data_IF_412932828183
#
_entry.id   IF_412932828183
#
_cell.length_a   1.000
_cell.length_b   1.000
_cell.length_c   1.000
_cell.angle_alpha   90.00
_cell.angle_beta   90.00
_cell.angle_gamma   90.00
#
_symmetry.space_group_name_H-M   'P 1'
#
loop_
_entity.id
_entity.type
_entity.pdbx_description
1 polymer ?
#
# COMPACT_ATOMS: atom_id res chain seq x y z
N UNK A 1 -55.50 4.99 -10.22
CA UNK A 1 -55.94 4.23 -11.33
C UNK A 1 -55.10 3.03 -11.82
N UNK A 2 -56.01 1.67 -11.64
CA UNK A 2 -55.60 0.24 -11.69
C UNK A 2 -55.28 -0.25 -13.37
N UNK A 3 -54.14 -1.05 -13.40
CA UNK A 3 -53.80 -2.36 -14.17
C UNK A 3 -52.61 -2.86 -13.91
N UNK A 4 -52.91 -3.87 -13.16
CA UNK A 4 -52.89 -5.62 -13.51
C UNK A 4 -51.68 -6.27 -14.61
N UNK A 5 -51.07 -6.92 -14.03
CA UNK A 5 -51.04 -8.12 -14.22
C UNK A 5 -50.81 -8.93 -15.40
N UNK A 6 -49.63 -9.84 -15.01
CA UNK A 6 -49.22 -11.13 -15.81
C UNK A 6 -48.58 -12.15 -15.28
N UNK A 7 -49.38 -13.45 -14.50
CA UNK A 7 -48.88 -14.60 -14.11
C UNK A 7 -48.75 -15.50 -15.28
N UNK A 8 -48.25 -16.52 -15.10
CA UNK A 8 -48.53 -17.84 -15.64
C UNK A 8 -46.86 -18.82 -15.97
N UNK A 9 -46.67 -19.60 -14.89
CA UNK A 9 -46.91 -20.79 -14.77
C UNK A 9 -46.39 -21.62 -16.00
N UNK A 10 -45.97 -23.17 -15.82
CA UNK A 10 -45.87 -24.55 -14.51
C UNK A 10 -44.92 -25.47 -14.96
N UNK A 11 -44.61 -26.43 -13.78
CA UNK A 11 -44.98 -27.97 -13.51
C UNK A 11 -43.58 -28.86 -14.55
N UNK A 12 -42.45 -29.34 -13.68
CA UNK A 12 -42.76 -30.57 -12.97
C UNK A 12 -43.11 -31.73 -13.55
N UNK A 13 -41.98 -32.93 -13.09
CA UNK A 13 -42.10 -34.21 -12.77
C UNK A 13 -40.77 -35.13 -13.44
N UNK A 14 -40.13 -35.46 -13.09
CA UNK A 14 -39.79 -36.91 -11.77
C UNK A 14 -40.00 -38.14 -13.15
N UNK A 15 -39.17 -39.38 -12.49
CA UNK A 15 -39.09 -40.74 -12.26
C UNK A 15 -37.52 -41.19 -12.86
N UNK A 16 -36.83 -41.49 -11.81
CA UNK A 16 -36.70 -43.10 -10.94
C UNK A 16 -37.05 -44.14 -12.27
N UNK A 17 -35.85 -45.47 -12.06
CA UNK A 17 -34.97 -46.43 -11.25
C UNK A 17 -35.21 -47.45 -12.26
N UNK A 18 -33.95 -48.27 -11.18
CA UNK A 18 -33.96 -49.54 -11.12
C UNK A 18 -32.30 -50.24 -10.92
N UNK A 19 -32.80 -50.44 -9.94
CA UNK A 19 -31.84 -51.92 -9.02
C UNK A 19 -31.75 -52.86 -9.26
N UNK A 20 -30.59 -54.12 -9.51
CA UNK A 20 -30.64 -55.36 -9.47
C UNK A 20 -29.43 -55.70 -8.60
N UNK A 21 -29.13 -56.50 -7.55
CA UNK A 21 -29.02 -57.86 -7.12
C UNK A 21 -28.02 -58.39 -7.09
N UNK A 22 -27.25 -58.49 -6.10
CA UNK A 22 -26.28 -59.49 -5.83
C UNK A 22 -26.06 -60.93 -5.97
N UNK A 23 -25.29 -62.24 -5.19
CA UNK A 23 -24.13 -62.14 -4.47
C UNK A 23 -23.11 -63.13 -4.51
N UNK A 24 -22.26 -62.80 -3.45
CA UNK A 24 -21.04 -64.10 -2.83
C UNK A 24 -20.18 -65.45 -3.73
N UNK A 25 -19.38 -64.99 -3.15
CA UNK A 25 -18.38 -66.35 -2.57
C UNK A 25 -17.25 -67.27 -3.54
N UNK A 26 -16.16 -66.82 -3.33
CA UNK A 26 -15.14 -68.16 -2.97
C UNK A 26 -13.51 -68.08 -2.87
N UNK A 27 -12.79 -67.57 -1.62
CA UNK A 27 -11.89 -67.67 -1.09
C UNK A 27 -11.34 -68.96 -1.49
N UNK A 28 -9.76 -69.84 -1.30
CA UNK A 28 -8.47 -68.76 -1.30
C UNK A 28 -7.23 -69.21 -1.83
N UNK A 29 -6.28 -68.52 -2.11
CA UNK A 29 -4.92 -69.00 -2.42
C UNK A 29 -3.95 -67.66 -1.66
N UNK A 30 -3.18 -68.40 -0.98
CA UNK A 30 -2.30 -67.71 -0.47
C UNK A 30 -0.92 -67.85 -0.88
N UNK A 31 -0.41 -66.51 -1.01
CA UNK A 31 1.19 -66.47 -1.11
C UNK A 31 1.11 -65.17 -0.54
N UNK A 32 2.31 -65.45 0.48
CA UNK A 32 2.94 -64.42 1.71
C UNK A 32 4.10 -63.84 0.46
N UNK A 33 3.75 -62.47 0.51
CA UNK A 33 5.66 -61.76 0.20
C UNK A 33 6.10 -61.06 1.50
N UNK A 34 6.43 -61.63 2.27
CA UNK A 34 7.22 -61.02 3.32
C UNK A 34 8.35 -59.53 2.56
N UNK A 35 7.19 -58.40 2.68
CA UNK A 35 8.07 -57.40 2.80
C UNK A 35 8.00 -56.00 3.83
N UNK A 36 9.25 -56.18 4.67
CA UNK A 36 9.37 -54.95 5.48
C UNK A 36 8.56 -53.88 5.35
N UNK A 37 7.62 -53.53 6.15
CA UNK A 37 7.20 -52.63 6.54
C UNK A 37 8.46 -51.00 6.57
N UNK A 38 8.75 -50.34 5.13
CA UNK A 38 9.75 -49.31 5.63
C UNK A 38 8.77 -47.98 5.68
N UNK A 39 8.73 -47.69 7.25
CA UNK A 39 8.18 -46.61 7.84
C UNK A 39 8.39 -45.78 7.22
N UNK A 40 6.96 -44.85 5.96
CA UNK A 40 6.81 -43.63 5.97
C UNK A 40 7.14 -42.83 6.73
N UNK A 41 8.18 -41.78 7.13
CA UNK A 41 8.18 -41.11 7.68
C UNK A 41 7.61 -39.93 7.51
N UNK A 42 6.70 -39.69 7.96
CA UNK A 42 5.64 -38.65 7.56
C UNK A 42 5.90 -37.45 7.29
N UNK A 43 6.32 -37.10 5.83
CA UNK A 43 6.44 -35.56 5.53
C UNK A 43 6.06 -34.46 5.98
N UNK A 44 6.51 -33.64 7.43
CA UNK A 44 5.68 -32.66 8.29
C UNK A 44 5.07 -31.91 7.30
N UNK A 45 3.74 -31.93 7.76
CA UNK A 45 2.91 -30.96 6.47
C UNK A 45 3.26 -29.76 6.55
N UNK A 46 3.42 -28.76 5.31
CA UNK A 46 4.18 -27.80 5.71
C UNK A 46 3.18 -26.77 6.03
N UNK A 47 3.61 -26.08 7.13
CA UNK A 47 2.71 -25.19 8.38
C UNK A 47 2.93 -24.11 7.18
N UNK A 48 1.19 -23.62 6.90
CA UNK A 48 1.23 -22.23 6.18
C UNK A 48 1.96 -21.22 6.54
N UNK A 49 2.65 -20.81 5.43
CA UNK A 49 3.28 -19.58 5.60
C UNK A 49 3.00 -17.96 5.96
N UNK A 50 2.54 -17.48 6.98
CA UNK A 50 1.21 -16.28 7.41
C UNK A 50 1.54 -15.45 6.58
N UNK A 51 0.39 -15.04 5.91
CA UNK A 51 0.15 -14.34 5.15
C UNK A 51 0.53 -12.59 5.69
N UNK A 52 1.50 -12.10 4.74
CA UNK A 52 2.13 -10.69 5.68
C UNK A 52 0.55 -9.76 5.23
N UNK A 53 0.64 -9.26 6.90
CA UNK A 53 -0.85 -7.94 6.93
C UNK A 53 -0.35 -6.59 5.81
N UNK A 54 -1.87 -6.40 5.48
CA UNK A 54 -2.07 -5.65 4.77
C UNK A 54 -1.38 -4.10 4.89
N UNK A 55 -1.00 -3.35 3.71
CA UNK A 55 -0.49 -1.94 4.22
C UNK A 55 -1.69 -1.10 4.20
N UNK A 56 -0.78 -0.47 5.98
CA UNK A 56 -2.52 0.36 6.32
C UNK A 56 -2.10 2.04 5.59
N UNK A 57 -2.96 2.72 4.85
CA UNK A 57 -2.94 3.83 4.55
C UNK A 57 -3.59 4.82 5.92
N UNK A 58 -2.48 5.58 6.46
CA UNK A 58 -2.66 5.91 8.01
C UNK A 58 -3.94 7.56 7.44
N UNK A 59 -3.04 8.02 6.47
CA UNK A 59 -3.99 9.50 6.69
C UNK A 59 -3.64 9.75 4.85
N UNK A 60 -4.73 10.63 4.43
CA UNK A 60 -5.02 11.41 2.94
C UNK A 60 -4.83 12.69 3.14
N UNK A 61 -4.23 13.65 2.69
CA UNK A 61 -4.92 15.05 2.69
C UNK A 61 -4.33 15.61 1.13
N UNK A 62 -4.52 16.96 1.17
CA UNK A 62 -4.12 17.72 0.17
C UNK A 62 -4.12 19.22 0.42
N UNK A 63 -3.51 19.91 -0.50
CA UNK A 63 -3.10 21.37 -0.38
C UNK A 63 -3.21 21.71 -1.66
N UNK A 64 -3.97 23.10 -2.15
CA UNK A 64 -4.15 23.80 -2.96
C UNK A 64 -3.15 24.43 -3.80
N UNK A 65 -2.68 24.28 -4.66
CA UNK A 65 -1.62 24.76 -5.65
C UNK A 65 -2.13 26.14 -6.69
N UNK A 66 -1.46 26.67 -7.45
CA UNK A 66 -1.25 27.36 -8.42
C UNK A 66 -2.11 26.70 -9.78
N UNK A 67 -1.60 25.27 -10.43
CA UNK A 67 -1.67 24.47 -11.02
C UNK A 67 -3.12 23.51 -10.42
N UNK A 68 -3.71 23.38 -9.77
CA UNK A 68 -4.16 22.87 -9.23
C UNK A 68 -4.49 22.43 -7.59
N UNK A 69 -3.98 20.92 -7.26
CA UNK A 69 -3.76 20.53 -5.79
C UNK A 69 -2.78 19.30 -5.71
N UNK A 70 -2.08 19.11 -4.84
CA UNK A 70 -1.23 18.12 -4.37
C UNK A 70 -1.52 17.14 -3.51
N UNK A 71 -1.78 16.49 -3.60
CA UNK A 71 -2.36 14.95 -2.50
C UNK A 71 -1.41 14.51 -1.90
N UNK A 72 -1.36 14.25 -0.94
CA UNK A 72 -0.39 13.11 -0.24
C UNK A 72 -1.05 12.36 0.56
N UNK A 73 -0.61 10.90 0.65
CA UNK A 73 -0.72 9.60 1.72
C UNK A 73 0.24 9.03 2.34
N UNK A 74 0.29 8.83 3.36
CA UNK A 74 1.31 8.38 4.33
C UNK A 74 0.56 7.02 4.17
N UNK A 75 1.78 5.69 3.94
CA UNK A 75 1.69 4.35 4.02
C UNK A 75 2.43 3.76 5.27
N UNK A 76 1.93 2.49 5.80
CA UNK A 76 2.90 2.03 6.91
C UNK A 76 2.84 0.41 6.79
N UNK A 77 3.97 0.10 6.97
CA UNK A 77 4.03 -1.42 6.75
C UNK A 77 4.48 -1.37 8.05
N UNK A 78 3.15 -2.45 8.67
CA UNK A 78 3.19 -2.76 10.47
C UNK A 78 3.91 -4.00 9.93
N UNK A 79 3.92 -4.92 9.37
CA UNK A 79 4.43 -6.28 8.75
C UNK A 79 6.02 -6.34 9.14
N UNK A 80 6.29 -7.92 9.52
CA UNK A 80 7.79 -8.19 9.83
C UNK A 80 8.45 -8.15 8.39
N UNK A 81 7.88 -7.64 7.25
CA UNK A 81 8.17 -7.84 6.13
C UNK A 81 9.18 -6.74 5.23
N UNK A 82 9.58 -6.34 4.27
CA UNK A 82 9.89 -5.16 3.23
C UNK A 82 8.48 -5.42 2.25
N UNK A 83 7.80 -4.60 2.37
CA UNK A 83 7.23 -4.18 0.60
C UNK A 83 7.56 -3.49 -0.72
N UNK A 84 7.62 -4.04 -1.39
CA UNK A 84 7.83 -3.59 -2.58
C UNK A 84 6.89 -3.27 -3.92
N UNK A 85 7.10 -2.33 -4.74
CA UNK A 85 6.55 -2.15 -5.49
C UNK A 85 5.06 -1.42 -5.61
N UNK A 86 4.80 -0.75 -4.02
CA UNK A 86 3.57 -0.52 -3.41
C UNK A 86 3.00 0.55 -4.53
N UNK A 87 1.95 0.27 -4.95
CA UNK A 87 1.21 1.23 -5.85
C UNK A 87 -0.22 2.00 -5.07
N UNK A 88 0.17 3.19 -4.49
CA UNK A 88 -0.82 4.19 -4.09
C UNK A 88 -1.54 4.65 -4.93
N UNK A 89 -2.81 4.31 -4.66
CA UNK A 89 -3.97 4.92 -5.67
C UNK A 89 -4.68 6.19 -4.40
N UNK A 90 -4.64 7.26 -4.90
CA UNK A 90 -5.28 8.56 -4.40
C UNK A 90 -6.38 9.22 -5.06
N UNK A 91 -7.36 9.16 -4.46
CA UNK A 91 -9.23 9.31 -5.32
C UNK A 91 -9.56 10.67 -4.57
N UNK A 92 -9.81 11.31 -5.16
CA UNK A 92 -10.77 12.94 -4.90
C UNK A 92 -12.00 12.68 -5.10
N UNK A 93 -12.85 12.70 -4.00
CA UNK A 93 -14.52 12.30 -3.63
C UNK A 93 -15.12 13.70 -3.63
N UNK A 94 -16.68 13.70 -4.47
CA UNK A 94 -17.44 15.06 -4.15
C UNK A 94 -18.21 15.04 -3.07
N UNK A 95 -18.83 15.83 -2.50
CA UNK A 95 -20.01 16.12 -1.44
C UNK A 95 -20.78 14.81 -0.74
N UNK A 96 -21.04 14.34 -2.00
CA UNK A 96 -21.82 13.05 -2.15
C UNK A 96 -21.12 11.75 -2.17
N UNK A 97 -19.85 11.65 -2.43
CA UNK A 97 -18.83 10.85 -2.63
C UNK A 97 -18.35 9.75 -3.55
N UNK A 98 -18.91 10.36 -4.89
CA UNK A 98 -18.84 10.14 -6.17
C UNK A 98 -17.40 10.84 -6.18
N UNK A 99 -17.07 9.97 -7.44
CA UNK A 99 -15.43 9.94 -7.63
C UNK A 99 -15.49 11.15 -8.56
N UNK A 100 -14.64 11.86 -8.24
CA UNK A 100 -13.82 13.17 -9.00
C UNK A 100 -12.92 13.18 -10.02
N UNK A 101 -11.93 12.53 -9.27
CA UNK A 101 -10.59 11.90 -10.33
C UNK A 101 -9.95 10.98 -9.29
N UNK A 102 -9.27 10.10 -10.01
CA UNK A 102 -8.05 9.16 -9.47
C UNK A 102 -7.00 9.43 -9.58
N UNK A 103 -5.34 9.40 -9.05
CA UNK A 103 -4.36 8.90 -9.36
C UNK A 103 -3.54 8.64 -8.60
N UNK A 104 -2.59 7.63 -9.23
CA UNK A 104 -1.33 6.54 -8.54
C UNK A 104 -0.21 7.00 -8.48
N UNK A 105 0.77 7.20 -7.46
CA UNK A 105 2.12 6.54 -7.89
C UNK A 105 2.69 5.34 -7.39
N UNK A 106 4.03 4.69 -7.47
CA UNK A 106 4.66 4.27 -6.79
C UNK A 106 5.50 4.72 -5.84
N UNK A 107 5.80 3.76 -4.54
CA UNK A 107 6.79 3.40 -3.49
C UNK A 107 7.22 2.55 -4.00
N UNK A 108 8.40 2.51 -4.49
CA UNK A 108 9.55 1.33 -4.48
C UNK A 108 9.57 0.49 -3.23
N UNK A 109 9.70 1.05 -1.64
CA UNK A 109 9.96 -0.11 -1.06
C UNK A 109 9.19 0.51 0.28
N UNK A 110 9.09 -0.05 1.17
CA UNK A 110 8.75 0.07 2.36
C UNK A 110 9.53 -1.16 3.42
N UNK A 111 9.77 0.08 4.36
CA UNK A 111 10.84 -1.50 5.42
C UNK A 111 9.86 -2.05 6.39
N UNK A 112 10.29 -3.24 7.42
CA UNK A 112 9.54 -3.71 8.52
C UNK A 112 8.96 -2.58 9.26
N UNK A 113 7.97 -2.08 9.83
CA UNK A 113 7.68 -1.30 10.62
C UNK A 113 7.47 0.78 10.13
N UNK A 114 8.34 0.70 9.04
CA UNK A 114 8.14 1.92 8.65
C UNK A 114 7.30 2.56 8.13
N UNK A 115 7.21 3.66 7.92
CA UNK A 115 6.14 4.55 7.10
C UNK A 115 6.33 5.42 5.97
N UNK A 116 6.00 5.49 4.48
CA UNK A 116 6.53 6.30 3.82
C UNK A 116 5.54 6.94 3.08
N UNK A 117 5.27 8.19 2.51
CA UNK A 117 4.61 8.87 1.74
C UNK A 117 4.78 8.95 -0.08
N UNK A 118 3.86 9.36 -0.21
CA UNK A 118 3.73 9.87 -1.50
C UNK A 118 3.23 11.31 -2.16
N UNK A 119 3.12 11.81 -2.75
CA UNK A 119 2.72 13.10 -3.55
C UNK A 119 2.32 13.18 -4.55
N UNK A 120 1.13 13.11 -5.13
CA UNK A 120 0.64 13.23 -6.51
C UNK A 120 -0.14 14.68 -6.97
N UNK A 121 0.25 14.87 -7.82
CA UNK A 121 -0.07 16.45 -8.67
C UNK A 121 -1.54 16.42 -9.54
N UNK A 122 -2.83 16.85 -8.66
CA UNK A 122 -4.03 16.65 -9.45
C UNK A 122 -3.92 18.12 -9.75
N UNK A 123 -3.64 18.23 -11.82
CA UNK A 123 -3.86 19.19 -12.51
C UNK A 123 -4.84 19.88 -12.74
N UNK A 124 -6.08 19.43 -11.92
CA UNK A 124 -7.71 19.94 -12.13
C UNK A 124 -8.22 20.32 -11.38
N UNK A 125 -9.25 21.54 -11.49
CA UNK A 125 -9.68 21.48 -10.59
C UNK A 125 -8.82 22.58 -9.27
N UNK A 126 -9.28 23.81 -9.15
CA UNK A 126 -8.60 24.81 -8.72
C UNK A 126 -9.14 24.79 -6.47
N UNK A 127 -10.70 24.25 -6.92
CA UNK A 127 -11.37 24.02 -5.65
C UNK A 127 -10.87 22.78 -5.17
N UNK A 128 -10.28 23.04 -3.81
CA UNK A 128 -10.31 21.13 -3.12
C UNK A 128 -11.08 20.58 -2.85
N UNK A 129 -11.14 19.29 -3.20
CA UNK A 129 -12.17 18.53 -2.76
C UNK A 129 -12.04 18.26 -1.58
N UNK A 130 -14.02 18.04 -0.73
CA UNK A 130 -13.89 18.03 0.59
C UNK A 130 -13.38 16.77 0.77
N UNK A 131 -13.04 15.88 0.21
CA UNK A 131 -12.93 14.04 0.91
C UNK A 131 -12.07 13.82 -0.37
N UNK A 132 -11.27 13.12 0.68
CA UNK A 132 -9.62 12.41 -0.11
C UNK A 132 -9.63 10.74 0.28
N UNK A 133 -9.84 9.55 -0.27
CA UNK A 133 -9.62 8.65 -0.12
C UNK A 133 -8.06 7.74 -0.58
N UNK A 134 -7.52 6.80 0.26
CA UNK A 134 -6.03 5.96 -0.45
C UNK A 134 -6.64 4.81 -0.28
N UNK A 135 -5.55 4.28 -1.25
CA UNK A 135 -5.67 2.58 -1.47
C UNK A 135 -4.58 2.37 -1.47
N UNK A 136 -3.51 1.11 -1.56
CA UNK A 136 -2.54 0.12 -2.00
C UNK A 136 -3.17 -0.96 -2.80
N UNK A 137 -2.35 -1.33 -3.57
CA UNK A 137 -2.59 -2.60 -4.54
C UNK A 137 -0.80 -3.04 -5.01
N UNK A 138 -1.08 -4.00 -5.46
CA UNK A 138 -0.05 -4.65 -6.22
C UNK A 138 1.23 -4.61 -5.42
N UNK A 139 1.25 -4.40 -3.89
CA UNK A 139 2.81 -5.14 -3.15
C UNK A 139 3.29 -6.22 -3.08
N UNK A 140 4.16 -6.40 -3.42
CA UNK A 140 4.99 -7.49 -3.44
C UNK A 140 6.14 -7.50 -1.87
N UNK A 141 5.68 -8.92 -1.83
CA UNK A 141 6.77 -9.09 -0.09
C UNK A 141 8.12 -9.64 0.18
N UNK A 142 8.83 -9.21 0.53
CA UNK A 142 10.41 -9.76 0.77
C UNK A 142 10.51 -9.77 2.18
N UNK A 143 10.82 -10.74 2.77
CA UNK A 143 11.22 -11.44 4.06
C UNK A 143 13.36 -10.91 4.38
N UNK A 144 13.55 -9.83 3.00
CA UNK A 144 14.65 -9.74 3.03
C UNK A 144 14.65 -8.22 3.12
N UNK A 145 15.07 -7.82 4.98
CA UNK A 145 15.68 -6.38 4.69
C UNK A 145 16.28 -6.15 4.07
N UNK A 146 15.61 -4.78 2.91
CA UNK A 146 16.87 -3.68 2.80
C UNK A 146 17.25 -2.41 3.52
N UNK A 147 18.37 -2.29 3.64
CA UNK A 147 19.21 -1.33 4.10
C UNK A 147 20.05 -0.58 3.26
N UNK A 148 20.13 -0.90 2.06
CA UNK A 148 20.34 0.03 0.91
C UNK A 148 19.30 0.84 0.82
N UNK A 149 20.06 2.41 0.72
CA UNK A 149 19.23 3.23 0.35
C UNK A 149 19.58 4.51 0.80
N UNK A 150 18.09 5.62 0.86
CA UNK A 150 18.63 7.03 1.20
C UNK A 150 17.80 6.77 2.41
N UNK A 151 18.16 7.00 3.47
CA UNK A 151 17.23 7.57 4.95
C UNK A 151 16.94 8.85 5.65
N UNK A 152 15.44 9.23 5.30
CA UNK A 152 15.49 10.45 6.40
C UNK A 152 15.65 9.93 8.00
N UNK A 153 16.56 10.92 8.35
CA UNK A 153 16.97 11.07 9.65
C UNK A 153 16.48 11.92 10.83
N UNK A 154 16.38 13.10 9.82
CA UNK A 154 15.78 14.23 10.44
C UNK A 154 14.72 15.09 9.50
N UNK A 155 13.59 15.90 9.82
CA UNK A 155 13.14 16.95 9.25
C UNK A 155 13.18 18.02 10.36
N UNK A 156 13.09 19.23 9.43
CA UNK A 156 12.81 20.77 10.62
C UNK A 156 12.01 21.86 9.45
N UNK A 157 10.70 21.87 10.15
CA UNK A 157 10.33 22.87 9.46
C UNK A 157 10.91 24.73 9.78
N UNK A 158 11.19 25.22 8.61
CA UNK A 158 11.25 26.52 8.29
C UNK A 158 10.54 27.24 8.21
N UNK A 159 9.99 28.30 9.14
CA UNK A 159 9.10 29.09 9.05
C UNK A 159 9.76 30.86 7.89
N UNK A 160 9.12 30.72 6.94
CA UNK A 160 9.35 31.77 5.94
C UNK A 160 7.99 32.09 5.45
N UNK A 161 7.62 33.35 5.74
CA UNK A 161 5.95 34.29 5.27
C UNK A 161 6.28 33.94 4.14
N UNK A 162 6.74 33.40 2.91
CA UNK A 162 6.74 33.76 1.66
C UNK A 162 6.66 32.38 1.36
N UNK A 163 7.87 31.55 1.47
CA UNK A 163 8.33 30.24 0.72
C UNK A 163 8.44 29.60 2.28
N UNK A 164 7.45 28.85 2.71
CA UNK A 164 7.38 27.89 3.98
C UNK A 164 8.33 27.00 3.61
N UNK A 165 9.16 26.20 3.86
CA UNK A 165 9.99 24.91 3.65
C UNK A 165 10.32 23.76 4.89
N UNK A 166 11.11 22.78 4.51
CA UNK A 166 11.34 22.11 5.27
C UNK A 166 12.68 21.41 4.56
N UNK A 167 13.63 21.43 5.65
CA UNK A 167 15.18 21.08 5.73
C UNK A 167 14.90 19.50 5.89
N UNK A 168 15.05 18.51 5.25
CA UNK A 168 15.06 17.54 5.34
C UNK A 168 16.22 16.57 5.43
N UNK A 169 17.32 16.32 6.49
CA UNK A 169 18.92 15.51 6.96
C UNK A 169 18.65 14.12 6.13
N UNK A 170 19.52 13.69 4.89
CA UNK A 170 19.44 12.22 4.69
C UNK A 170 20.54 11.36 5.02
N UNK A 171 20.43 10.64 5.15
CA UNK A 171 21.76 9.30 5.01
C UNK A 171 21.42 8.53 3.96
N UNK A 172 22.78 8.16 2.88
CA UNK A 172 22.73 7.00 2.11
C UNK A 172 23.92 6.31 2.75
N UNK A 173 23.46 4.90 2.44
CA UNK A 173 24.27 3.89 2.44
C UNK A 173 24.41 3.52 1.40
N UNK A 174 23.66 3.70 0.45
CA UNK A 174 24.57 3.36 -1.33
C UNK A 174 26.00 3.85 -1.30
N UNK A 175 26.46 2.56 -2.11
CA UNK A 175 28.30 2.68 -2.70
C UNK A 175 28.64 3.61 -3.74
N UNK A 176 26.74 3.76 -4.27
CA UNK A 176 27.12 5.41 -5.37
C UNK A 176 26.16 6.22 -4.91
N UNK A 177 25.87 7.17 -6.20
CA UNK A 177 24.91 8.43 -5.62
C UNK A 177 24.21 7.69 -6.50
N UNK A 178 22.66 8.28 -5.28
CA UNK A 178 21.22 7.61 -5.92
C UNK A 178 20.54 8.58 -6.04
N UNK A 179 19.37 8.19 -6.44
CA UNK A 179 18.08 9.01 -6.54
C UNK A 179 16.89 8.90 -5.95
N UNK A 180 16.89 10.01 -5.36
CA UNK A 180 15.55 10.09 -4.03
C UNK A 180 14.96 11.02 -4.40
N UNK A 181 13.38 10.40 -4.06
CA UNK A 181 12.13 11.00 -3.99
C UNK A 181 11.84 11.23 -2.39
N UNK A 182 11.84 12.61 -1.75
CA UNK A 182 11.80 12.98 -0.61
C UNK A 182 10.51 13.77 -0.79
N UNK A 183 9.53 13.75 0.37
CA UNK A 183 8.12 14.31 0.09
C UNK A 183 8.40 14.66 1.77
N UNK A 184 7.73 16.08 2.00
CA UNK A 184 7.60 16.20 3.48
C UNK A 184 6.06 16.58 3.61
N UNK A 185 5.88 16.28 4.64
CA UNK A 185 4.47 16.40 4.92
C UNK A 185 4.21 17.58 6.37
N UNK A 186 3.76 18.56 6.41
CA UNK A 186 3.02 19.40 7.07
C UNK A 186 1.85 18.67 8.07
N UNK A 187 1.76 18.89 9.26
CA UNK A 187 0.52 17.98 9.93
C UNK A 187 -0.14 19.36 11.04
N UNK A 188 -1.41 19.08 11.53
CA UNK A 188 -1.44 19.65 12.29
C UNK A 188 -1.74 19.10 13.63
N UNK A 189 -2.67 19.37 14.69
CA UNK A 189 -2.36 19.26 16.15
C UNK A 189 -3.42 17.67 15.98
N UNK A 190 -3.93 17.56 15.41
CA UNK A 190 -5.27 16.50 15.25
C UNK A 190 -4.77 15.43 14.34
N UNK A 191 -3.27 15.51 13.78
CA UNK A 191 -3.17 14.76 12.98
C UNK A 191 -3.66 14.95 11.47
N UNK A 192 -3.99 15.68 11.00
CA UNK A 192 -4.60 16.07 9.52
C UNK A 192 -3.59 16.56 8.87
N UNK A 193 -3.10 16.38 7.56
CA UNK A 193 -2.15 16.89 6.58
C UNK A 193 -2.87 17.97 6.20
N UNK A 194 -2.18 19.07 6.52
CA UNK A 194 -2.58 20.30 5.82
C UNK A 194 -1.50 21.00 4.98
N UNK A 195 -1.03 20.66 4.63
CA UNK A 195 0.33 20.54 2.90
C UNK A 195 1.82 19.46 3.10
N UNK A 196 2.44 19.92 2.31
CA UNK A 196 3.36 19.29 1.83
C UNK A 196 4.54 20.04 0.68
N UNK A 197 4.97 18.73 0.15
CA UNK A 197 6.07 19.29 -1.01
C UNK A 197 6.63 17.94 -1.14
N UNK A 198 7.06 17.74 -2.25
CA UNK A 198 8.24 16.44 -2.56
C UNK A 198 9.27 17.25 -3.73
N UNK A 199 10.49 16.66 -3.37
CA UNK A 199 11.58 16.87 -4.36
C UNK A 199 12.61 15.58 -4.80
N UNK A 200 12.94 15.73 -5.81
CA UNK A 200 13.72 14.41 -6.04
C UNK A 200 15.02 14.88 -6.13
N UNK A 201 16.19 14.17 -5.20
CA UNK A 201 17.65 14.84 -5.04
C UNK A 201 18.14 13.66 -5.72
N UNK A 202 19.84 13.86 -5.81
CA UNK A 202 20.80 12.94 -6.22
C UNK A 202 21.67 13.02 -4.49
N UNK A 203 21.60 11.95 -3.89
CA UNK A 203 22.07 12.02 -2.69
C UNK A 203 23.31 10.53 -2.54
N UNK A 204 24.50 11.11 -2.13
CA UNK A 204 25.90 10.08 -2.58
C UNK A 204 25.96 9.56 -1.03
N UNK A 205 27.14 8.72 -0.89
CA UNK A 205 27.98 7.96 -0.04
C UNK A 205 28.65 8.89 1.06
N UNK A 206 27.49 10.25 1.61
CA UNK A 206 28.13 10.89 2.51
C UNK A 206 28.37 10.93 4.12
N UNK A 207 29.04 10.38 4.74
CA UNK A 207 29.15 10.19 5.86
C UNK A 207 28.11 10.72 6.97
N UNK A 208 28.29 12.48 6.85
CA UNK A 208 27.39 13.42 7.36
C UNK A 208 26.27 13.47 7.00
N UNK A 209 25.53 13.08 5.95
CA UNK A 209 24.51 13.02 5.36
C UNK A 209 24.54 14.69 4.14
N UNK A 210 23.37 14.61 3.84
CA UNK A 210 22.77 15.59 2.85
C UNK A 210 21.43 16.46 3.38
N UNK A 211 22.19 17.53 3.72
CA UNK A 211 20.46 18.95 3.78
C UNK A 211 19.58 19.04 2.44
N UNK A 212 18.79 18.56 2.24
CA UNK A 212 17.88 19.21 1.45
C UNK A 212 16.38 19.99 1.95
N UNK A 213 16.79 21.29 1.14
CA UNK A 213 15.08 21.92 1.89
C UNK A 213 14.30 21.63 0.17
N UNK A 214 13.47 21.16 1.01
CA UNK A 214 11.66 21.23 -0.06
C UNK A 214 10.64 21.94 0.66
N UNK A 215 10.67 23.28 -0.52
CA UNK A 215 9.62 24.00 -0.33
C UNK A 215 7.88 23.27 -0.40
N UNK A 216 7.51 23.72 0.72
CA UNK A 216 6.20 23.25 1.11
C UNK A 216 4.81 24.25 0.76
N UNK A 217 3.60 23.29 -0.05
CA UNK A 217 2.59 24.42 0.64
C UNK A 217 1.52 23.98 1.30
N UNK A 218 0.97 25.27 1.99
CA UNK A 218 0.37 25.27 3.72
C UNK A 218 -0.87 25.52 3.57
N UNK A 219 -2.18 24.98 3.83
CA UNK A 219 -3.43 25.50 3.95
C UNK A 219 -3.05 26.73 5.12
N UNK A 220 -2.57 26.33 6.46
CA UNK A 220 -2.79 26.56 7.40
C UNK A 220 -1.00 26.37 8.26
N UNK A 221 -0.71 26.92 9.27
CA UNK A 221 0.38 26.70 10.26
C UNK A 221 0.51 25.40 11.24
N UNK A 222 1.39 24.61 10.41
CA UNK A 222 1.29 23.39 10.85
C UNK A 222 2.23 23.25 12.32
N UNK A 223 1.54 22.38 13.24
CA UNK A 223 2.19 21.76 14.51
C UNK A 223 3.13 21.11 14.05
N UNK A 224 3.87 20.41 13.24
CA UNK A 224 4.80 19.86 12.88
C UNK A 224 4.96 19.25 11.36
N UNK A 225 5.67 19.13 11.10
CA UNK A 225 6.20 18.26 9.69
C UNK A 225 7.29 17.39 9.54
N UNK A 226 6.96 16.28 9.20
CA UNK A 226 7.94 14.73 8.82
C UNK A 226 8.13 14.98 7.46
N UNK A 227 9.29 14.40 7.30
CA UNK A 227 9.58 13.78 5.76
C UNK A 227 9.56 12.15 5.58
N UNK A 228 9.89 11.76 4.44
CA UNK A 228 9.88 10.66 4.12
C UNK A 228 10.80 10.13 2.39
N UNK A 229 11.56 9.63 2.78
CA UNK A 229 13.12 9.24 1.13
C UNK A 229 12.83 8.19 0.86
N UNK A 230 12.69 7.69 -0.36
CA UNK A 230 12.33 6.77 -0.82
C UNK A 230 13.61 6.66 -2.46
N UNK A 231 14.26 5.86 -2.42
CA UNK A 231 15.57 5.84 -3.11
C UNK A 231 14.67 5.19 -4.96
N UNK A 232 14.80 5.56 -6.11
CA UNK A 232 14.45 5.45 -6.87
C UNK A 232 15.53 4.46 -7.41
N UNK A 233 15.66 3.20 -7.55
CA UNK A 233 16.36 2.01 -8.12
C UNK A 233 16.22 2.69 -9.65
#
# INVERSE_FOLDING_TARGET
>A
MRIRAGVVGIIVAVTAILSACQPSNSTPSAIQASGSPVAHRGSPTPTPEPTPPALAVQKVGAVATPSGFTAFAVVENPSGQTATGVNVQITALGPGGQVLTRRSGTIPLIGPGQREAMALLFPVGRTLPSQFSGSVVGVRWSAVPTTDGAQVVGASFVQDARTPSVRVHLISHAQGAERVAVTAICWDAAGNIRGGGSRTVMVGPEPKGHDVTIDVAISTMPASCDAFGISSS
#
